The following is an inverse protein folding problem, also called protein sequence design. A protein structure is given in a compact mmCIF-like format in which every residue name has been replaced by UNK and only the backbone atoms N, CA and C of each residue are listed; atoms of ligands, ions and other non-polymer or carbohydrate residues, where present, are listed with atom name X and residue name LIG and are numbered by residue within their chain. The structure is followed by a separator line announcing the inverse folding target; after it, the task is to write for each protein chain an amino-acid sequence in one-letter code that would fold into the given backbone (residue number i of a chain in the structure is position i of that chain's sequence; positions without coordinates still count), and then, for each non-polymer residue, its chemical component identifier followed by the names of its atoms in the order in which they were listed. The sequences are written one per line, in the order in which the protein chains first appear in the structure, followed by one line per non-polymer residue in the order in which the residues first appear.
data_IF_842421948882
#
_entry.id   IF_842421948882
#
_cell.length_a   1.000
_cell.length_b   1.000
_cell.length_c   1.000
_cell.angle_alpha   90.00
_cell.angle_beta   90.00
_cell.angle_gamma   90.00
#
_symmetry.space_group_name_H-M   'P 1'
#
loop_
_entity.id
_entity.type
_entity.pdbx_description
1 polymer ?
#
# COMPACT_ATOMS: atom_id res chain seq x y z
N UNK A 1 -16.86 -2.77 -4.02
CA UNK A 1 -18.11 -2.70 -4.08
C UNK A 1 -18.69 -1.60 -3.26
N UNK A 2 -19.96 -1.35 -3.81
CA UNK A 2 -20.53 -0.15 -3.49
C UNK A 2 -21.35 0.11 -1.78
N UNK A 3 -21.17 -1.30 -1.26
CA UNK A 3 -21.65 -1.71 0.26
C UNK A 3 -19.78 -1.39 0.78
N UNK A 4 -18.85 -1.42 0.40
CA UNK A 4 -17.85 -1.26 1.27
C UNK A 4 -16.80 -2.39 1.53
N UNK A 5 -17.23 -3.65 0.51
CA UNK A 5 -16.80 -5.18 0.90
C UNK A 5 -15.40 -4.87 -0.37
N UNK A 6 -14.00 -5.00 0.40
CA UNK A 6 -13.24 -5.41 -0.31
C UNK A 6 -12.51 -6.62 -0.60
N UNK A 7 -12.23 -7.18 -1.57
CA UNK A 7 -11.77 -8.71 -1.65
C UNK A 7 -10.81 -9.02 -2.87
N UNK A 8 -10.75 -9.85 -3.47
CA UNK A 8 -9.99 -10.73 -4.28
C UNK A 8 -11.39 -11.09 -5.33
N UNK A 9 -10.92 -11.47 -6.81
CA UNK A 9 -11.60 -11.78 -7.67
C UNK A 9 -10.29 -13.12 -8.16
N UNK A 10 -10.37 -14.49 -8.51
CA UNK A 10 -9.47 -15.47 -9.03
C UNK A 10 -10.57 -15.87 -9.99
N UNK A 11 -9.16 -16.10 -11.22
CA UNK A 11 -9.67 -16.70 -12.52
C UNK A 11 -8.30 -17.60 -12.74
N UNK A 12 -9.29 -19.08 -12.75
CA UNK A 12 -8.57 -20.36 -13.60
C UNK A 12 -8.51 -20.02 -14.60
N UNK A 13 -7.25 -19.95 -15.40
CA UNK A 13 -6.99 -19.82 -16.96
C UNK A 13 -7.18 -21.30 -17.78
N UNK A 14 -7.35 -22.36 -16.21
CA UNK A 14 -7.53 -24.27 -17.19
C UNK A 14 -8.91 -24.04 -17.65
N UNK A 15 -10.33 -23.61 -17.17
CA UNK A 15 -11.06 -23.81 -17.28
C UNK A 15 -11.86 -22.71 -16.78
N UNK A 16 -11.82 -21.61 -17.24
CA UNK A 16 -12.11 -20.14 -17.15
C UNK A 16 -12.84 -20.11 -15.65
N UNK A 17 -13.43 -20.78 -14.75
CA UNK A 17 -13.53 -20.21 -13.36
C UNK A 17 -13.46 -19.55 -12.93
N UNK A 18 -14.61 -18.11 -12.03
CA UNK A 18 -14.37 -17.41 -11.84
C UNK A 18 -14.91 -17.77 -10.19
N UNK A 19 -13.66 -17.10 -9.29
CA UNK A 19 -14.18 -16.86 -7.84
C UNK A 19 -14.11 -15.61 -6.95
N UNK A 20 -14.93 -14.94 -6.48
CA UNK A 20 -14.98 -13.40 -5.81
C UNK A 20 -15.07 -14.12 -3.94
N UNK A 21 -14.47 -13.21 -3.48
CA UNK A 21 -14.35 -13.75 -2.11
C UNK A 21 -14.05 -11.94 -1.28
N UNK A 22 -15.29 -11.90 -0.32
CA UNK A 22 -15.21 -10.75 0.42
C UNK A 22 -14.26 -10.71 1.85
N UNK A 23 -13.49 -10.09 1.92
CA UNK A 23 -12.09 -10.47 3.01
C UNK A 23 -12.08 -9.27 4.01
N UNK A 24 -12.40 -8.04 3.96
CA UNK A 24 -12.70 -6.82 4.54
C UNK A 24 -13.67 -6.39 3.93
N UNK A 25 -14.64 -5.34 5.12
CA UNK A 25 -15.33 -4.08 4.91
C UNK A 25 -14.90 -2.95 5.12
N UNK A 26 -14.89 -1.99 4.44
CA UNK A 26 -14.36 -0.55 4.63
C UNK A 26 -15.45 0.58 4.48
N UNK A 27 -15.57 1.81 4.68
CA UNK A 27 -16.23 2.16 4.19
C UNK A 27 -16.30 2.76 2.44
N UNK A 28 -17.37 2.94 1.84
CA UNK A 28 -17.50 2.97 1.21
C UNK A 28 -16.91 3.88 0.16
N UNK A 29 -15.83 3.58 -0.50
CA UNK A 29 -15.13 4.86 -1.33
C UNK A 29 -14.28 4.41 -2.17
N UNK A 30 -13.99 5.33 -3.02
CA UNK A 30 -13.45 4.65 -4.70
C UNK A 30 -11.86 4.11 -4.66
N UNK A 31 -11.24 5.08 -3.28
CA UNK A 31 -9.93 5.07 -2.92
C UNK A 31 -9.50 3.75 -1.98
N UNK A 32 -10.43 3.23 -1.76
CA UNK A 32 -10.12 2.00 -0.84
C UNK A 32 -9.35 0.52 -1.44
N UNK A 33 -8.78 0.86 -2.40
CA UNK A 33 -8.09 -0.52 -2.76
C UNK A 33 -7.46 -1.19 -1.92
N UNK A 34 -7.21 -2.47 -1.94
CA UNK A 34 -6.40 -2.75 -1.01
C UNK A 34 -5.43 -3.61 -2.34
N UNK A 35 -4.20 -4.06 -1.84
CA UNK A 35 -2.70 -4.31 -2.79
C UNK A 35 -2.74 -6.24 -1.87
N UNK A 36 -2.58 -6.85 -3.11
CA UNK A 36 -2.09 -8.62 -2.95
C UNK A 36 -0.96 -9.06 -3.50
N UNK A 37 -0.01 -9.56 -2.50
CA UNK A 37 0.96 -10.40 -3.40
C UNK A 37 1.00 -11.71 -2.57
N UNK A 38 1.95 -12.82 -3.15
CA UNK A 38 1.88 -13.86 -3.01
C UNK A 38 3.38 -14.00 -2.15
N UNK A 39 3.20 -14.53 -1.01
CA UNK A 39 4.56 -15.02 -0.25
C UNK A 39 5.18 -16.27 -0.51
N UNK A 40 6.15 -16.54 -0.11
CA UNK A 40 7.03 -17.51 -0.44
C UNK A 40 6.74 -18.81 -0.08
N UNK A 41 5.84 -18.77 0.63
CA UNK A 41 5.12 -20.46 0.96
C UNK A 41 4.37 -20.79 -0.05
N UNK A 42 3.87 -19.60 -0.80
CA UNK A 42 2.38 -19.39 -1.41
C UNK A 42 1.17 -19.35 -1.07
N UNK A 43 1.04 -18.66 0.05
CA UNK A 43 0.27 -17.81 0.71
C UNK A 43 0.27 -16.74 0.41
N UNK A 44 -1.24 -15.74 0.40
CA UNK A 44 -1.48 -14.33 -0.39
C UNK A 44 -1.63 -13.84 1.20
N UNK A 45 -1.01 -13.00 0.65
CA UNK A 45 -1.22 -11.55 1.52
C UNK A 45 -2.33 -10.49 1.09
N UNK A 46 -3.27 -9.95 1.96
CA UNK A 46 -3.72 -9.12 1.61
C UNK A 46 -4.19 -7.48 2.21
N UNK A 47 -3.40 -6.35 1.79
CA UNK A 47 -3.31 -5.48 3.07
C UNK A 47 -4.83 -4.36 2.75
N UNK A 48 -5.46 -3.75 3.04
CA UNK A 48 -6.45 -2.73 2.97
C UNK A 48 -5.61 -1.35 3.90
N UNK A 49 -6.23 0.02 3.24
CA UNK A 49 -6.37 0.73 4.09
C UNK A 49 -8.04 1.88 4.21
N UNK A 50 -8.53 2.27 5.06
CA UNK A 50 -9.14 3.17 5.20
C UNK A 50 -8.94 4.64 4.45
N UNK A 51 -9.63 5.10 3.51
CA UNK A 51 -9.11 7.12 2.75
C UNK A 51 -8.99 7.88 3.82
N UNK A 52 -7.75 8.03 4.37
CA UNK A 52 -7.29 9.28 5.29
C UNK A 52 -8.29 8.93 6.59
N UNK A 53 -9.03 8.09 7.28
CA UNK A 53 -9.51 7.57 8.26
C UNK A 53 -9.21 7.21 9.58
N UNK A 54 -8.07 6.33 9.17
CA UNK A 54 -7.08 5.58 10.43
C UNK A 54 -5.55 6.16 10.16
N UNK A 55 -5.14 5.84 10.98
CA UNK A 55 -3.41 5.18 11.54
C UNK A 55 -2.83 3.89 11.77
N UNK A 56 -3.89 3.47 10.88
CA UNK A 56 -3.12 1.67 10.63
C UNK A 56 -4.04 1.01 8.96
N UNK A 57 -2.82 -0.09 9.04
CA UNK A 57 -3.54 -0.69 7.82
C UNK A 57 -3.69 -2.21 8.49
N UNK A 58 -5.01 -3.21 7.78
CA UNK A 58 -5.22 -4.68 7.86
C UNK A 58 -4.63 -5.12 7.05
N UNK A 59 -3.50 -5.92 7.72
CA UNK A 59 -2.95 -7.15 6.85
C UNK A 59 -3.76 -8.44 7.24
N UNK A 60 -4.32 -9.06 5.77
CA UNK A 60 -4.70 -10.25 6.22
C UNK A 60 -3.80 -11.64 5.50
N UNK A 61 -3.78 -12.77 6.02
CA UNK A 61 -2.93 -13.73 5.36
C UNK A 61 -4.16 -14.93 5.08
N UNK A 62 -3.49 -15.85 3.47
CA UNK A 62 -4.90 -16.56 3.58
C UNK A 62 -4.24 -17.83 4.39
N UNK A 63 -5.04 -19.12 4.89
CA UNK A 63 -4.61 -19.85 5.31
C UNK A 63 -4.09 -21.08 4.73
N UNK A 64 -4.50 -20.71 3.46
CA UNK A 64 -3.34 -21.82 2.38
C UNK A 64 -3.42 -21.81 1.58
N UNK A 65 -1.67 -21.43 0.77
CA UNK A 65 -1.38 -21.56 -0.45
C UNK A 65 -2.29 -21.30 -1.57
N UNK A 66 -1.92 -20.23 -2.74
CA UNK A 66 -2.54 -20.32 -3.45
C UNK A 66 -4.23 -20.40 -3.44
N UNK A 67 -4.66 -20.23 -2.37
CA UNK A 67 -6.07 -20.19 -2.10
C UNK A 67 -7.10 -18.61 -1.38
N UNK A 68 -8.09 -18.25 -1.89
CA UNK A 68 -8.76 -16.96 -1.65
C UNK A 68 -9.72 -17.10 -0.77
N UNK A 69 -9.92 -18.14 -0.42
CA UNK A 69 -11.32 -19.19 0.18
C UNK A 69 -11.16 -18.25 1.70
N UNK A 70 -10.32 -18.89 2.84
CA UNK A 70 -9.88 -18.46 3.94
C UNK A 70 -8.94 -17.88 4.33
N UNK A 71 -8.57 -17.02 5.28
CA UNK A 71 -8.12 -15.80 5.77
C UNK A 71 -8.18 -15.98 7.31
N UNK A 72 -6.71 -15.60 7.77
CA UNK A 72 -6.25 -15.24 9.34
C UNK A 72 -6.73 -14.37 9.76
N UNK A 73 -7.62 -13.84 11.04
CA UNK A 73 -7.58 -12.78 11.57
C UNK A 73 -6.80 -11.46 11.44
N UNK A 74 -7.04 -10.15 10.73
CA UNK A 74 -6.38 -9.27 10.63
C UNK A 74 -4.98 -8.62 11.55
N UNK A 75 -3.86 -8.81 10.87
CA UNK A 75 -3.05 -8.11 12.04
C UNK A 75 -2.99 -6.29 11.31
N UNK A 76 -2.92 -5.58 12.48
CA UNK A 76 -2.92 -4.23 12.39
C UNK A 76 -1.69 -3.37 12.27
N UNK A 77 -0.70 -3.20 11.28
CA UNK A 77 -0.04 -2.35 10.95
C UNK A 77 0.02 -0.36 11.29
N UNK A 78 0.65 -0.73 12.02
CA UNK A 78 0.50 1.19 12.84
C UNK A 78 1.10 1.88 12.10
N UNK A 79 0.29 3.27 11.56
CA UNK A 79 1.21 4.16 10.87
C UNK A 79 1.47 5.23 11.44
N UNK A 80 2.28 5.91 11.17
CA UNK A 80 2.38 7.20 11.90
C UNK A 80 1.70 8.51 12.07
N UNK A 81 0.09 8.62 10.72
CA UNK A 81 -0.32 9.24 10.64
C UNK A 81 -1.72 8.22 9.49
N UNK A 82 -2.44 9.09 9.34
CA UNK A 82 -3.83 8.70 8.74
C UNK A 82 -3.41 8.21 7.55
N UNK A 83 -3.81 7.17 6.95
CA UNK A 83 -2.97 6.31 5.62
C UNK A 83 -3.99 6.14 4.79
N UNK A 84 -3.73 6.21 3.48
CA UNK A 84 -4.62 5.67 2.27
C UNK A 84 -3.51 5.07 0.94
N UNK A 85 -4.17 4.74 0.03
CA UNK A 85 -2.98 4.44 -1.08
C UNK A 85 -1.98 3.45 -1.30
N UNK A 86 -2.01 1.90 -0.98
CA UNK A 86 -1.13 1.42 -0.68
C UNK A 86 -0.63 0.43 -2.04
N UNK A 87 0.41 0.53 -2.02
CA UNK A 87 1.50 -0.31 -2.73
C UNK A 87 2.49 -0.88 -2.36
N UNK A 88 1.96 -2.22 -2.88
CA UNK A 88 2.87 -3.50 -2.31
C UNK A 88 3.92 -3.90 -3.29
N UNK A 89 5.09 -4.29 -3.17
CA UNK A 89 6.00 -4.48 -4.29
C UNK A 89 6.62 -5.74 -3.48
N UNK A 90 7.01 -6.53 -4.42
CA UNK A 90 8.64 -7.95 -3.98
C UNK A 90 9.29 -7.91 -4.57
N UNK A 91 10.34 -7.98 -4.16
CA UNK A 91 11.28 -8.04 -5.06
C UNK A 91 12.47 -9.86 -4.19
N UNK A 92 13.58 -9.89 -4.49
CA UNK A 92 14.88 -10.14 -3.96
C UNK A 92 14.30 -10.56 -2.15
N UNK A 93 15.06 -9.30 -2.40
CA UNK A 93 15.33 -8.44 -1.36
C UNK A 93 14.36 -8.97 0.33
N UNK A 94 13.05 -9.11 -0.48
CA UNK A 94 11.73 -9.13 0.55
C UNK A 94 10.35 -7.90 0.05
N UNK A 95 9.43 -7.62 0.80
CA UNK A 95 8.00 -7.07 0.50
C UNK A 95 8.21 -5.96 1.19
N UNK A 96 7.91 -4.77 -0.12
CA UNK A 96 7.90 -3.24 0.42
C UNK A 96 6.40 -2.84 0.78
N UNK A 97 5.73 -2.11 1.25
CA UNK A 97 4.53 -1.65 1.50
C UNK A 97 4.74 -0.12 1.81
N UNK A 98 4.23 0.58 0.85
CA UNK A 98 4.35 1.83 0.45
C UNK A 98 3.07 2.35 1.16
N UNK A 99 2.61 3.73 1.93
CA UNK A 99 1.35 4.48 1.44
C UNK A 99 1.84 5.59 1.68
N UNK A 100 0.76 6.39 1.66
CA UNK A 100 0.50 7.62 1.54
C UNK A 100 -0.06 8.12 3.01
N UNK A 101 0.76 8.76 3.27
CA UNK A 101 -0.01 9.38 4.66
C UNK A 101 0.28 10.97 4.84
N UNK A 102 -1.43 11.50 5.22
CA UNK A 102 -2.07 12.49 5.56
C UNK A 102 -1.55 13.04 7.14
N UNK A 103 -0.73 13.91 7.77
CA UNK A 103 -0.63 14.69 8.96
C UNK A 103 -1.71 15.63 9.12
N UNK A 104 -2.05 15.67 9.93
CA UNK A 104 -3.51 16.95 10.40
C UNK A 104 -2.43 18.16 11.01
N UNK A 105 -2.64 19.39 10.72
CA UNK A 105 -2.21 20.36 11.34
C UNK A 105 -1.75 20.53 12.95
N UNK A 106 -2.81 19.66 13.54
CA UNK A 106 -2.28 19.25 15.46
C UNK A 106 -0.89 18.48 15.32
N UNK A 107 -0.51 17.93 14.02
CA UNK A 107 0.70 16.85 14.16
C UNK A 107 1.76 17.94 13.79
N UNK A 108 1.69 19.18 13.14
CA UNK A 108 2.44 19.90 12.55
C UNK A 108 2.54 21.55 13.20
N UNK A 109 4.39 21.71 13.91
CA UNK A 109 4.11 22.56 14.68
C UNK A 109 4.44 23.84 13.73
N UNK A 110 4.78 24.05 12.11
CA UNK A 110 4.56 24.85 11.08
C UNK A 110 3.80 25.59 10.74
N UNK A 111 2.72 25.69 11.27
CA UNK A 111 1.15 26.51 11.05
C UNK A 111 0.71 25.74 9.70
N UNK A 112 1.28 24.55 8.95
CA UNK A 112 0.33 24.23 8.04
C UNK A 112 -0.35 23.46 8.58
N UNK A 113 -1.90 23.59 7.44
CA UNK A 113 -3.19 22.42 8.02
C UNK A 113 -2.84 21.11 7.53
N UNK A 114 -2.07 20.92 6.50
CA UNK A 114 -1.73 19.32 6.28
C UNK A 114 -0.45 19.04 5.57
N UNK A 115 0.38 18.25 5.79
CA UNK A 115 1.38 17.87 5.17
C UNK A 115 1.04 16.12 4.27
N UNK A 116 1.47 15.71 3.38
CA UNK A 116 1.11 14.59 2.35
C UNK A 116 2.69 14.17 2.43
N UNK A 117 2.98 12.76 3.00
CA UNK A 117 4.52 12.26 2.66
C UNK A 117 4.06 10.79 1.89
N UNK A 118 5.09 9.92 1.65
CA UNK A 118 4.88 8.70 1.28
C UNK A 118 5.51 8.18 2.05
N UNK A 119 5.07 6.91 2.46
CA UNK A 119 6.43 6.44 3.48
C UNK A 119 6.39 4.64 3.50
N UNK A 120 7.11 3.94 3.37
CA UNK A 120 7.57 2.51 3.03
C UNK A 120 7.61 1.88 4.39
N UNK A 121 7.37 0.68 5.02
CA UNK A 121 7.42 -0.78 5.45
C UNK A 121 8.31 -1.69 4.93
N UNK A 122 8.98 -2.49 5.44
CA UNK A 122 9.93 -3.47 4.72
C UNK A 122 9.32 -4.49 5.48
N UNK A 123 9.41 -6.11 4.86
CA UNK A 123 9.27 -7.27 5.52
C UNK A 123 10.49 -8.53 4.67
N UNK A 124 11.06 -8.92 5.55
CA UNK A 124 11.40 -10.36 4.66
C UNK A 124 10.63 -11.07 4.32
N UNK A 125 9.71 -11.47 4.90
CA UNK A 125 8.93 -12.55 5.37
C UNK A 125 7.48 -12.16 4.96
N UNK A 126 7.37 -11.44 4.54
CA UNK A 126 5.64 -10.41 4.76
C UNK A 126 4.94 -10.46 5.65
N UNK A 127 5.46 -11.14 6.26
CA UNK A 127 4.61 -11.16 8.11
C UNK A 127 5.10 -10.44 9.19
N UNK A 128 6.05 -10.06 9.23
CA UNK A 128 6.67 -9.40 10.33
C UNK A 128 7.16 -7.83 9.58
N UNK A 129 7.10 -6.64 10.18
CA UNK A 129 7.00 -5.23 9.21
C UNK A 129 8.01 -4.44 9.87
N UNK A 130 8.68 -3.71 9.37
CA UNK A 130 9.19 -2.64 9.82
C UNK A 130 8.69 -1.33 10.14
N UNK A 131 8.82 -0.13 11.38
CA UNK A 131 8.14 0.49 11.59
C UNK A 131 8.08 1.63 10.35
N UNK A 132 7.02 1.89 9.78
CA UNK A 132 7.11 2.95 8.34
C UNK A 132 7.86 4.28 8.60
N UNK A 133 8.71 4.59 7.48
CA UNK A 133 9.66 5.55 7.31
C UNK A 133 9.37 6.33 5.86
N UNK A 134 9.47 7.79 6.19
CA UNK A 134 8.80 8.81 5.28
C UNK A 134 9.95 8.67 4.08
N UNK A 135 9.68 8.83 2.86
CA UNK A 135 10.43 8.14 1.84
C UNK A 135 10.41 9.30 0.74
N UNK A 136 9.12 10.31 0.64
CA UNK A 136 8.96 11.05 -0.09
C UNK A 136 8.08 12.37 0.95
N UNK A 137 8.73 13.64 0.84
CA UNK A 137 7.65 14.63 1.14
C UNK A 137 6.82 15.43 0.37
N UNK A 138 5.68 15.22 0.02
CA UNK A 138 5.11 16.07 -0.43
C UNK A 138 4.73 17.39 -0.26
N UNK A 139 4.90 17.64 1.39
CA UNK A 139 4.35 19.20 2.28
C UNK A 139 3.05 19.30 1.68
N UNK A 140 2.54 20.24 1.32
CA UNK A 140 0.65 20.76 1.15
C UNK A 140 0.71 19.49 -0.22
N UNK A 141 1.67 19.40 -1.25
CA UNK A 141 1.11 18.51 -2.47
C UNK A 141 1.04 17.14 -2.09
N UNK A 142 -0.56 16.74 -2.66
CA UNK A 142 -0.64 15.16 -2.60
C UNK A 142 -0.41 14.60 -4.33
N UNK A 143 1.04 13.90 -3.96
CA UNK A 143 1.23 12.75 -4.83
C UNK A 143 0.12 11.13 -5.06
N UNK A 144 0.19 11.13 -6.21
CA UNK A 144 0.07 9.73 -6.25
C UNK A 144 0.78 8.81 -6.98
N UNK A 145 1.56 7.91 -6.38
CA UNK A 145 2.68 6.91 -6.62
C UNK A 145 2.11 5.81 -7.14
N UNK A 146 2.71 5.28 -7.78
CA UNK A 146 2.75 3.79 -8.38
C UNK A 146 4.54 3.17 -8.23
N UNK A 147 4.72 2.10 -7.21
CA UNK A 147 6.00 1.72 -7.32
C UNK A 147 5.86 0.60 -7.70
N UNK A 148 6.88 0.27 -8.56
CA UNK A 148 7.27 -0.87 -9.06
C UNK A 148 8.69 -1.53 -9.08
N UNK A 149 8.85 -2.94 -9.15
CA UNK A 149 9.85 -3.25 -8.80
C UNK A 149 10.99 -2.83 -10.35
N UNK A 150 12.31 -2.90 -10.15
CA UNK A 150 13.08 -2.73 -11.47
C UNK A 150 13.48 -4.49 -11.76
N UNK A 151 13.69 -4.27 -13.21
CA UNK A 151 14.17 -5.32 -13.30
C UNK A 151 15.78 -6.10 -13.21
N UNK A 152 17.14 -4.76 -13.16
CA UNK A 152 18.12 -5.19 -13.59
C UNK A 152 18.56 -4.60 -12.03
N UNK A 153 18.13 -4.22 -10.78
CA UNK A 153 18.34 -3.72 -9.56
C UNK A 153 17.61 -4.18 -8.55
N UNK A 154 17.96 -4.27 -7.37
CA UNK A 154 17.06 -4.04 -6.74
C UNK A 154 16.08 -2.87 -6.09
N UNK A 155 16.26 -2.30 -6.72
CA UNK A 155 15.83 -0.58 -6.36
C UNK A 155 14.09 -0.69 -6.91
N UNK A 156 13.35 0.08 -6.32
CA UNK A 156 11.74 0.02 -6.54
C UNK A 156 11.90 1.44 -7.30
N UNK A 157 11.29 1.64 -8.72
CA UNK A 157 11.03 2.40 -9.20
C UNK A 157 9.34 3.50 -8.95
N UNK A 158 9.61 4.54 -8.51
CA UNK A 158 8.47 5.44 -8.02
C UNK A 158 7.88 6.29 -9.02
N UNK A 159 7.19 5.94 -10.05
CA UNK A 159 6.21 7.24 -10.50
C UNK A 159 5.66 8.15 -10.01
N UNK A 160 5.56 9.14 -10.14
CA UNK A 160 4.56 10.31 -9.60
C UNK A 160 4.01 10.99 -9.87
N UNK A 161 2.79 11.33 -9.56
CA UNK A 161 2.03 12.64 -10.45
C UNK A 161 1.26 13.43 -8.91
N UNK A 162 1.17 14.67 -9.73
CA UNK A 162 0.76 15.38 -8.48
C UNK A 162 -1.29 15.53 -8.40
N UNK A 163 -1.60 15.81 -7.27
CA UNK A 163 -3.07 15.94 -7.55
C UNK A 163 -3.46 16.66 -8.72
N UNK A 164 -4.52 16.49 -9.83
CA UNK A 164 -4.62 16.97 -11.11
C UNK A 164 -5.69 18.37 -11.11
N UNK A 165 -6.01 18.70 -9.42
CA UNK A 165 -6.52 20.34 -9.16
C UNK A 165 -5.75 20.88 -9.05
N UNK A 166 -4.74 21.50 -9.11
CA UNK A 166 -3.03 21.40 -9.69
C UNK A 166 -2.77 22.48 -10.77
N UNK A 167 -2.82 23.44 -10.98
CA UNK A 167 -2.39 24.13 -12.47
C UNK A 167 -1.19 23.15 -13.22
N UNK A 168 -0.26 22.62 -12.54
CA UNK A 168 0.59 21.95 -13.20
C UNK A 168 1.12 20.38 -12.55
N UNK A 169 0.29 19.78 -13.40
CA UNK A 169 0.90 18.34 -13.24
C UNK A 169 2.17 17.83 -13.29
N UNK A 170 2.73 17.92 -12.38
CA UNK A 170 4.03 16.70 -13.04
C UNK A 170 4.30 15.38 -12.97
N UNK A 171 4.94 14.94 -14.05
CA UNK A 171 5.41 13.19 -14.06
C UNK A 171 6.57 13.55 -13.33
N UNK A 172 6.78 12.67 -12.51
CA UNK A 172 8.14 12.49 -11.74
C UNK A 172 8.76 11.10 -11.48
N UNK A 173 9.98 10.33 -11.27
CA UNK A 173 10.28 9.89 -11.27
C UNK A 173 11.45 9.84 -10.38
N UNK A 174 11.32 8.68 -9.46
CA UNK A 174 12.34 8.34 -8.03
C UNK A 174 12.79 7.24 -8.20
N UNK A 175 13.97 6.49 -7.47
CA UNK A 175 14.42 5.18 -6.98
C UNK A 175 14.45 5.15 -5.74
N UNK A 176 13.57 4.17 -5.47
CA UNK A 176 13.60 4.06 -3.88
C UNK A 176 14.90 2.48 -3.79
N UNK A 177 16.28 3.15 -2.84
CA UNK A 177 16.92 2.40 -2.51
C UNK A 177 16.92 1.13 -1.39
N UNK A 178 16.68 -0.14 -1.64
CA UNK A 178 16.48 -0.70 -0.39
C UNK A 178 17.17 -1.09 0.58
N UNK A 179 18.67 -0.91 0.23
CA UNK A 179 19.85 -0.94 0.96
C UNK A 179 20.30 0.96 1.54
N UNK A 180 20.30 1.35 0.68
CA UNK A 180 20.39 2.51 1.67
C UNK A 180 19.21 3.43 1.80
N UNK A 181 18.29 2.58 2.22
CA UNK A 181 16.78 3.13 2.95
C UNK A 181 16.62 4.67 2.55
N UNK A 182 17.31 5.13 1.09
CA UNK A 182 16.58 6.54 0.57
C UNK A 182 16.16 6.77 -1.20
N UNK A 183 15.37 7.78 -1.15
CA UNK A 183 14.82 8.12 -2.36
C UNK A 183 15.92 8.73 -3.33
#
# INVERSE_FOLDING_TARGET
DSDGSCGLISYDNTNGNQRKVKIAREKADDHNAGAVEVLRDGRLIYITSGHNSRSYLKLYVSKKPESIRDWEEPVMLKTPAKCTYIQLVKNDKGYFLFTRLRYSWKQLSNGQSRRFTWAVSYSRDGLRWSDFRNVIDGGTVQYYVKAMPCTDSDDIRLVMSSYPRTSNTDLRVAFYNPNRKTV
#
